data_IF_322376973833
#
_entry.id   IF_322376973833
#
_cell.length_a   1.000
_cell.length_b   1.000
_cell.length_c   1.000
_cell.angle_alpha   90.00
_cell.angle_beta   90.00
_cell.angle_gamma   90.00
#
_symmetry.space_group_name_H-M   'P 1'
#
loop_
_entity.id
_entity.type
_entity.pdbx_description
1 polymer ?
#
# COMPACT_ATOMS: atom_id res chain seq x y z
N UNK A 1 55.73 -48.97 21.14
CA UNK A 1 56.86 -47.49 21.63
C UNK A 1 56.39 -46.49 20.42
N UNK A 2 55.34 -45.29 20.61
CA UNK A 2 55.39 -44.13 21.44
C UNK A 2 55.62 -43.24 20.13
N UNK A 3 54.44 -42.26 19.83
CA UNK A 3 54.43 -40.84 20.24
C UNK A 3 55.12 -39.90 19.04
N UNK A 4 54.24 -39.21 18.66
CA UNK A 4 54.79 -37.44 18.18
C UNK A 4 53.48 -36.85 17.93
N UNK A 5 53.50 -35.92 18.68
CA UNK A 5 51.92 -34.95 18.81
C UNK A 5 52.43 -34.21 18.10
N UNK A 6 51.12 -33.26 17.51
CA UNK A 6 50.42 -32.16 16.86
C UNK A 6 51.90 -31.09 16.78
N UNK A 7 51.04 -30.04 15.39
CA UNK A 7 50.99 -28.74 15.61
C UNK A 7 49.34 -28.57 14.80
N UNK A 8 48.80 -27.57 15.69
CA UNK A 8 47.14 -27.39 14.65
C UNK A 8 47.84 -26.38 13.31
N UNK A 9 47.13 -26.51 12.47
CA UNK A 9 46.56 -25.60 11.39
C UNK A 9 45.54 -24.83 11.48
N UNK A 10 45.77 -23.34 11.48
CA UNK A 10 44.48 -22.36 11.77
C UNK A 10 44.01 -22.63 10.18
N UNK A 11 42.77 -22.27 10.24
CA UNK A 11 42.10 -21.85 9.68
C UNK A 11 41.82 -20.60 9.44
N UNK A 12 42.16 -19.46 8.78
CA UNK A 12 41.86 -17.58 8.68
C UNK A 12 40.53 -17.63 8.32
N UNK A 13 39.36 -17.35 9.41
CA UNK A 13 37.98 -16.74 9.36
C UNK A 13 37.92 -16.01 8.80
N UNK A 14 38.31 -15.67 7.32
CA UNK A 14 37.57 -14.36 7.09
C UNK A 14 36.40 -14.32 6.57
N UNK A 15 35.36 -15.50 7.10
CA UNK A 15 33.82 -14.95 7.62
C UNK A 15 33.35 -14.09 8.11
N UNK A 16 34.26 -13.88 9.50
CA UNK A 16 34.01 -12.77 10.63
C UNK A 16 33.84 -11.59 10.52
N UNK A 17 35.38 -11.07 9.41
CA UNK A 17 34.97 -9.89 9.06
C UNK A 17 33.97 -9.43 7.61
N UNK A 18 33.68 -10.12 6.92
CA UNK A 18 32.83 -10.12 5.70
C UNK A 18 31.44 -9.35 6.75
N UNK A 19 31.22 -10.62 7.94
CA UNK A 19 29.90 -10.84 8.53
C UNK A 19 30.04 -9.26 9.25
N UNK A 20 30.70 -8.86 9.79
CA UNK A 20 31.13 -7.23 10.57
C UNK A 20 31.08 -6.08 9.32
N UNK A 21 31.46 -6.17 8.25
CA UNK A 21 30.94 -5.57 7.30
C UNK A 21 29.55 -5.41 7.07
N UNK A 22 29.15 -6.44 6.72
CA UNK A 22 27.46 -6.64 6.59
C UNK A 22 26.80 -6.28 7.45
N UNK A 23 27.02 -6.36 8.47
CA UNK A 23 26.41 -6.14 9.94
C UNK A 23 26.24 -4.22 9.81
N UNK A 24 27.79 -3.68 9.52
CA UNK A 24 27.82 -2.14 9.52
C UNK A 24 27.11 -1.37 8.22
N UNK A 25 26.32 -1.97 7.50
CA UNK A 25 26.08 -1.68 6.16
C UNK A 25 24.08 -1.79 6.09
N UNK A 26 23.80 -2.90 6.99
CA UNK A 26 22.64 -3.06 7.04
C UNK A 26 22.20 -2.59 8.28
N UNK A 27 22.34 -1.33 8.59
CA UNK A 27 21.54 -0.20 9.97
C UNK A 27 20.56 0.41 8.72
N UNK A 28 19.30 -0.19 8.78
CA UNK A 28 18.03 0.58 8.35
C UNK A 28 17.90 1.17 9.28
N UNK A 29 17.42 2.44 9.36
CA UNK A 29 16.60 3.08 10.14
C UNK A 29 15.20 2.94 10.24
N UNK A 30 15.18 2.04 11.18
CA UNK A 30 13.45 1.52 11.19
C UNK A 30 12.91 2.62 11.98
N UNK A 31 12.00 4.15 10.81
CA UNK A 31 10.90 4.66 11.67
C UNK A 31 10.21 4.31 12.12
N UNK A 32 9.84 4.23 13.23
CA UNK A 32 8.31 3.19 14.06
C UNK A 32 7.25 4.52 14.00
N UNK A 33 6.51 3.91 13.18
CA UNK A 33 5.27 5.14 13.47
C UNK A 33 4.59 3.87 14.41
N UNK A 34 4.50 4.47 15.95
CA UNK A 34 3.67 4.43 16.56
C UNK A 34 2.27 4.83 16.48
N UNK A 35 1.24 4.55 16.10
CA UNK A 35 -0.01 5.00 16.50
C UNK A 35 -0.25 4.92 18.48
N UNK A 36 -0.44 5.82 18.71
CA UNK A 36 -1.17 6.07 19.84
C UNK A 36 -2.46 6.15 20.29
N UNK A 37 -3.69 5.32 20.57
CA UNK A 37 -4.56 5.24 20.60
C UNK A 37 -5.04 5.78 21.85
N UNK A 38 -6.27 6.59 21.03
CA UNK A 38 -6.88 7.96 21.82
C UNK A 38 -8.45 6.91 22.68
N UNK A 39 -8.49 6.96 24.10
CA UNK A 39 -9.56 6.31 25.14
C UNK A 39 -10.58 7.38 25.43
N UNK A 40 -11.95 7.46 24.96
CA UNK A 40 -12.92 7.75 25.38
C UNK A 40 -14.26 7.91 24.81
N UNK A 41 -15.04 7.48 24.08
CA UNK A 41 -16.25 6.93 24.01
C UNK A 41 -17.36 8.39 23.90
N UNK A 42 -18.61 8.75 23.29
CA UNK A 42 -19.30 9.19 22.73
C UNK A 42 -20.49 9.42 23.80
N UNK A 43 -20.94 10.21 23.94
CA UNK A 43 -22.39 10.93 24.33
C UNK A 43 -23.33 11.99 23.33
N UNK A 44 -24.03 10.65 23.20
CA UNK A 44 -25.18 11.79 22.13
C UNK A 44 -26.08 12.71 22.94
N UNK A 45 -26.63 14.11 22.32
CA UNK A 45 -28.08 14.59 23.07
C UNK A 45 -28.04 15.36 21.56
N UNK A 46 -28.76 15.25 20.99
CA UNK A 46 -29.95 15.88 19.71
C UNK A 46 -30.70 17.48 20.17
N UNK A 47 -30.60 18.22 20.49
CA UNK A 47 -31.41 19.39 21.06
C UNK A 47 -31.79 21.01 19.31
N UNK A 48 -32.79 20.27 19.04
CA UNK A 48 -33.51 21.68 17.76
C UNK A 48 -33.33 22.96 18.10
N UNK A 49 -33.85 23.95 17.56
CA UNK A 49 -34.52 25.54 17.40
C UNK A 49 -33.57 26.57 16.82
N UNK A 50 -33.42 26.72 15.42
CA UNK A 50 -34.32 27.71 14.77
C UNK A 50 -34.23 29.09 15.31
N UNK A 51 -33.58 30.13 14.33
CA UNK A 51 -34.15 31.27 13.72
C UNK A 51 -33.33 32.40 14.07
N UNK A 52 -32.76 33.35 12.79
CA UNK A 52 -32.62 34.22 11.70
C UNK A 52 -31.90 35.29 12.40
N UNK A 53 -31.64 35.63 11.27
CA UNK A 53 -31.27 36.93 10.63
C UNK A 53 -29.79 37.30 10.79
N UNK A 54 -29.34 37.83 9.38
CA UNK A 54 -28.32 38.87 9.00
C UNK A 54 -27.00 39.27 9.18
N UNK A 55 -26.22 39.36 8.10
CA UNK A 55 -25.48 40.69 8.12
C UNK A 55 -23.47 40.23 8.20
N UNK A 56 -22.83 40.42 7.29
CA UNK A 56 -21.63 41.08 6.77
C UNK A 56 -20.56 41.34 7.90
N UNK A 57 -19.44 40.49 7.59
CA UNK A 57 -18.02 41.28 7.97
C UNK A 57 -16.99 40.65 6.66
N UNK A 58 -16.02 41.02 5.77
CA UNK A 58 -15.22 40.20 5.22
C UNK A 58 -14.33 40.60 6.22
N UNK A 59 -13.19 39.47 6.35
CA UNK A 59 -11.58 39.61 7.27
C UNK A 59 -11.11 38.15 6.91
N UNK A 60 -9.68 38.25 6.17
CA UNK A 60 -9.05 37.15 5.78
C UNK A 60 -8.76 36.49 7.26
N UNK A 61 -8.33 35.39 7.33
CA UNK A 61 -7.71 34.69 8.40
C UNK A 61 -7.04 33.65 7.79
N UNK A 62 -5.29 33.61 7.72
CA UNK A 62 -4.11 33.27 7.51
C UNK A 62 -3.95 32.81 8.71
N UNK A 63 -3.55 31.39 8.31
CA UNK A 63 -3.27 30.09 9.47
C UNK A 63 -1.84 31.04 10.53
N UNK A 64 -2.24 30.54 11.33
CA UNK A 64 -1.30 31.04 12.59
C UNK A 64 -0.24 29.49 12.75
N UNK A 65 0.92 29.68 11.83
CA UNK A 65 2.31 28.97 12.12
C UNK A 65 2.46 28.68 13.72
N UNK A 66 1.97 27.84 14.35
CA UNK A 66 3.00 27.62 16.01
C UNK A 66 4.69 28.01 15.70
N UNK A 67 5.08 28.36 15.83
CA UNK A 67 6.95 28.57 16.31
C UNK A 67 6.65 28.78 17.62
N UNK A 68 7.36 27.45 17.72
CA UNK A 68 7.58 26.96 19.40
C UNK A 68 9.01 28.20 19.88
N UNK A 69 9.35 29.38 20.87
CA UNK A 69 10.44 29.62 21.06
C UNK A 69 10.97 28.59 22.29
N UNK A 70 12.26 28.40 21.79
CA UNK A 70 13.23 27.68 22.68
C UNK A 70 13.40 28.74 24.02
N UNK A 71 14.03 28.62 24.64
CA UNK A 71 14.24 29.61 26.16
C UNK A 71 15.69 30.13 25.89
N UNK A 72 15.83 31.33 26.16
CA UNK A 72 16.75 32.12 26.43
C UNK A 72 17.45 32.47 27.81
N UNK A 73 18.34 31.35 28.37
CA UNK A 73 18.87 31.87 29.62
C UNK A 73 19.54 32.99 29.48
N UNK A 74 18.68 33.95 30.69
CA UNK A 74 18.82 35.15 31.28
C UNK A 74 19.43 35.05 31.91
N UNK A 75 20.88 35.12 31.98
CA UNK A 75 21.90 35.68 33.52
C UNK A 75 21.14 36.61 34.44
N UNK A 76 21.32 36.58 35.72
CA UNK A 76 20.65 37.62 36.29
C UNK A 76 21.47 38.84 36.22
N UNK A 77 21.14 40.16 35.99
CA UNK A 77 21.86 41.28 36.30
C UNK A 77 22.22 41.44 37.51
N UNK A 78 23.54 41.15 37.34
CA UNK A 78 24.42 41.57 38.52
C UNK A 78 24.97 43.56 38.58
N UNK A 79 24.52 43.92 37.84
CA UNK A 79 24.31 45.59 37.27
C UNK A 79 23.79 46.18 38.42
N UNK A 80 22.68 45.68 39.13
CA UNK A 80 21.55 46.10 39.73
C UNK A 80 22.41 46.59 41.12
N UNK A 81 22.90 45.11 41.63
CA UNK A 81 23.67 45.32 43.35
C UNK A 81 24.16 46.17 43.47
N UNK A 82 25.17 46.56 41.91
CA UNK A 82 26.22 47.68 42.60
C UNK A 82 25.83 49.28 42.52
N UNK A 83 24.76 49.27 41.27
CA UNK A 83 24.07 50.64 41.53
C UNK A 83 23.64 51.16 42.83
N UNK A 84 22.93 50.67 43.48
CA UNK A 84 22.06 50.54 44.76
C UNK A 84 23.28 51.05 45.59
N UNK A 85 24.55 50.45 45.90
CA UNK A 85 25.78 50.44 46.75
C UNK A 85 26.15 51.98 46.37
N UNK A 86 26.47 52.29 45.18
CA UNK A 86 26.65 54.18 45.15
C UNK A 86 26.24 55.04 45.38
N UNK A 87 24.46 54.72 45.11
CA UNK A 87 23.08 55.31 45.47
C UNK A 87 23.40 55.54 47.28
N UNK A 88 23.56 54.78 47.41
CA UNK A 88 23.69 54.91 49.07
C UNK A 88 24.92 55.41 49.92
N UNK A 89 25.75 55.73 49.03
CA UNK A 89 27.32 55.88 49.83
C UNK A 89 26.81 57.70 49.45
N UNK A 90 26.09 58.00 48.37
CA UNK A 90 25.68 59.45 48.08
C UNK A 90 24.92 59.92 49.08
N UNK A 91 23.65 59.02 49.17
CA UNK A 91 22.89 59.92 50.58
C UNK A 91 23.47 59.76 52.09
N UNK A 92 24.26 58.77 52.18
CA UNK A 92 25.41 58.68 53.41
C UNK A 92 26.13 59.97 53.52
N UNK A 93 26.57 60.46 52.05
CA UNK A 93 27.22 61.70 52.35
C UNK A 93 26.82 62.94 52.57
N UNK A 94 25.98 62.70 51.54
CA UNK A 94 24.54 63.69 52.10
C UNK A 94 24.16 64.04 53.06
N UNK A 95 23.87 63.58 53.69
CA UNK A 95 23.67 62.75 55.46
C UNK A 95 24.40 63.46 55.79
N UNK A 96 25.98 63.00 55.84
CA UNK A 96 26.91 63.59 57.20
C UNK A 96 27.26 65.00 56.80
N UNK A 97 27.43 64.97 55.32
CA UNK A 97 27.84 66.76 55.06
C UNK A 97 26.38 68.25 55.61
N UNK A 98 24.90 67.31 55.78
CA UNK A 98 23.79 68.38 56.37
C UNK A 98 24.39 68.18 58.18
N UNK A 99 25.05 67.08 58.47
CA UNK A 99 24.68 66.90 59.80
C UNK A 99 26.57 67.62 59.95
N UNK A 100 27.37 67.85 59.52
CA UNK A 100 28.65 68.81 59.54
C UNK A 100 28.38 70.45 59.82
N UNK A 101 27.22 70.61 58.63
CA UNK A 101 26.44 71.96 58.88
C UNK A 101 25.68 72.23 59.60
N UNK A 102 25.09 71.26 60.06
CA UNK A 102 24.30 71.72 61.56
C UNK A 102 25.48 72.00 62.95
N UNK A 103 26.25 71.25 62.73
CA UNK A 103 28.10 71.33 64.07
C UNK A 103 28.26 72.58 63.78
N UNK A 104 28.80 73.04 62.47
CA UNK A 104 28.96 74.26 62.04
C UNK A 104 27.68 75.51 62.91
N UNK A 105 26.91 75.21 62.49
CA UNK A 105 25.52 75.96 62.87
C UNK A 105 25.64 76.41 64.52
N UNK A 106 25.48 74.89 65.21
CA UNK A 106 25.90 74.96 66.75
C UNK A 106 26.90 75.50 67.40
N UNK A 107 27.98 75.61 66.99
CA UNK A 107 29.70 75.65 67.25
C UNK A 107 29.58 77.22 67.29
N UNK A 108 28.32 78.11 66.64
CA UNK A 108 28.28 79.77 66.94
C UNK A 108 27.77 80.11 68.28
N UNK A 109 27.37 79.36 68.65
CA UNK A 109 26.17 79.96 70.06
C UNK A 109 26.90 78.76 71.39
N UNK A 110 27.07 78.98 72.37
CA UNK A 110 28.07 80.03 72.34
C UNK A 110 29.47 80.07 71.47
N UNK A 111 29.79 81.49 71.11
CA UNK A 111 31.08 81.31 69.83
C UNK A 111 32.31 80.72 70.82
N UNK A 112 32.88 79.51 69.66
CA UNK A 112 33.85 78.80 69.52
C UNK A 112 34.59 78.86 68.53
N UNK A 113 35.91 79.33 68.61
CA UNK A 113 36.70 79.46 67.60
C UNK A 113 37.32 78.30 67.12
N UNK A 114 37.78 77.16 68.09
CA UNK A 114 38.21 75.73 67.76
C UNK A 114 37.33 74.82 67.12
N UNK A 115 35.41 75.31 68.28
CA UNK A 115 34.55 73.90 67.43
C UNK A 115 34.21 74.77 65.86
N UNK A 116 34.18 75.98 65.20
CA UNK A 116 34.44 76.41 64.24
C UNK A 116 34.75 75.81 63.01
N UNK A 117 36.92 76.13 63.39
CA UNK A 117 37.47 75.31 62.49
C UNK A 117 37.14 73.75 62.08
N UNK A 118 36.79 72.91 63.04
CA UNK A 118 36.75 71.80 63.42
C UNK A 118 35.28 71.03 62.53
N UNK A 119 34.33 72.04 62.59
CA UNK A 119 33.31 72.10 61.81
C UNK A 119 33.03 72.08 60.48
N UNK A 120 33.89 73.65 60.08
CA UNK A 120 34.46 73.88 58.78
C UNK A 120 35.23 72.95 57.72
N UNK A 121 36.26 72.05 58.87
CA UNK A 121 36.98 71.46 57.87
C UNK A 121 36.27 69.65 57.57
N UNK A 122 35.44 69.60 58.55
CA UNK A 122 34.30 68.52 58.38
C UNK A 122 33.60 68.29 57.25
N UNK A 123 33.01 69.87 56.84
CA UNK A 123 31.87 70.25 56.03
C UNK A 123 33.01 70.06 54.86
N UNK A 124 33.81 70.57 54.38
CA UNK A 124 35.00 70.26 53.51
C UNK A 124 35.23 69.39 53.16
N UNK A 125 35.42 68.43 54.06
CA UNK A 125 36.14 66.82 53.91
C UNK A 125 34.68 66.20 53.22
N UNK A 126 33.50 66.54 53.49
CA UNK A 126 32.38 66.22 53.12
C UNK A 126 32.12 66.21 51.68
N UNK A 127 32.26 67.44 51.68
CA UNK A 127 32.18 68.45 50.00
C UNK A 127 32.68 67.76 48.99
N UNK A 128 33.77 67.44 48.83
CA UNK A 128 35.42 66.72 48.58
C UNK A 128 35.03 64.92 48.32
N UNK A 129 34.00 64.76 49.41
CA UNK A 129 34.08 63.37 48.92
C UNK A 129 32.76 63.59 47.47
N UNK A 130 31.70 63.78 47.97
CA UNK A 130 30.74 64.22 47.16
C UNK A 130 31.25 65.17 45.93
N UNK A 131 32.39 65.71 45.77
CA UNK A 131 32.92 65.35 44.46
C UNK A 131 33.46 64.99 43.82
N UNK A 132 33.99 63.93 44.60
CA UNK A 132 34.39 62.50 44.29
C UNK A 132 33.96 62.01 43.77
N UNK A 133 32.86 61.36 44.15
CA UNK A 133 31.48 60.28 43.84
C UNK A 133 30.65 61.17 42.32
N UNK A 134 30.84 62.43 42.28
CA UNK A 134 29.78 62.95 40.54
C UNK A 134 30.93 62.63 39.81
N UNK A 135 32.39 62.69 40.01
CA UNK A 135 33.38 62.39 39.15
C UNK A 135 33.20 61.32 38.39
N UNK A 136 33.22 60.40 39.24
CA UNK A 136 33.36 58.87 39.23
C UNK A 136 32.10 58.76 38.16
N UNK A 137 30.86 59.13 38.61
CA UNK A 137 29.31 58.56 38.22
C UNK A 137 29.45 59.58 37.04
N UNK A 138 29.58 60.71 36.63
CA UNK A 138 30.02 61.20 34.94
C UNK A 138 31.07 60.24 34.11
N UNK A 139 32.32 59.72 34.80
CA UNK A 139 33.65 59.07 34.12
C UNK A 139 32.25 57.60 33.46
N UNK A 140 31.49 56.89 34.25
CA UNK A 140 31.21 55.65 33.92
C UNK A 140 29.57 55.99 33.06
N UNK A 141 29.07 56.88 32.40
CA UNK A 141 28.00 57.67 31.69
C UNK A 141 28.56 57.40 30.96
N UNK A 142 29.63 58.10 30.64
CA UNK A 142 30.34 58.09 28.85
C UNK A 142 30.61 56.51 28.52
N UNK A 143 31.47 56.07 29.16
CA UNK A 143 31.97 54.88 28.39
C UNK A 143 30.41 53.41 28.57
N UNK A 144 29.62 54.13 29.17
CA UNK A 144 28.26 53.06 28.91
C UNK A 144 27.56 53.61 27.49
N UNK A 145 27.65 54.78 26.99
CA UNK A 145 26.99 55.15 25.50
C UNK A 145 27.85 54.85 24.76
N UNK A 146 28.93 54.95 24.75
CA UNK A 146 29.94 54.38 23.57
C UNK A 146 30.29 52.78 23.41
N UNK A 147 29.66 51.96 24.66
CA UNK A 147 29.27 50.81 24.44
C UNK A 147 28.20 50.12 23.94
N UNK A 148 27.31 50.72 24.04
CA UNK A 148 25.57 50.92 23.61
C UNK A 148 25.54 51.04 22.20
N UNK A 149 26.37 52.25 22.21
CA UNK A 149 26.56 52.61 20.98
C UNK A 149 27.31 51.42 19.76
N UNK A 150 27.82 51.14 20.14
CA UNK A 150 28.70 49.93 18.99
C UNK A 150 27.99 48.48 18.99
N UNK A 151 27.47 47.61 19.94
CA UNK A 151 26.23 46.77 20.72
C UNK A 151 24.83 47.27 19.37
N UNK A 152 24.32 48.07 19.44
CA UNK A 152 23.44 48.45 18.60
C UNK A 152 23.67 48.32 16.96
N UNK A 153 24.73 49.12 16.73
CA UNK A 153 25.32 49.20 15.25
C UNK A 153 25.73 47.84 14.88
N UNK A 154 26.44 46.56 15.64
CA UNK A 154 26.78 45.29 15.61
C UNK A 154 24.73 44.80 15.02
N UNK A 155 24.40 45.25 15.71
CA UNK A 155 22.96 44.61 15.54
C UNK A 155 22.48 44.72 14.37
N UNK A 156 22.11 45.92 14.02
CA UNK A 156 21.57 46.16 12.62
C UNK A 156 22.39 45.99 11.25
N UNK A 157 23.32 45.53 11.58
CA UNK A 157 24.84 45.03 10.95
C UNK A 157 24.10 43.83 10.56
N UNK A 158 23.79 42.83 11.29
CA UNK A 158 23.43 41.31 11.41
C UNK A 158 22.30 41.50 11.09
N UNK A 159 20.94 42.24 11.65
CA UNK A 159 19.76 42.63 10.84
C UNK A 159 19.16 42.53 9.45
N UNK A 160 20.38 43.68 9.13
CA UNK A 160 20.34 43.58 7.52
C UNK A 160 20.97 42.51 6.85
N UNK A 161 21.77 41.41 7.46
CA UNK A 161 22.70 40.45 6.67
C UNK A 161 21.27 39.20 6.76
N UNK A 162 20.22 39.48 7.72
CA UNK A 162 19.12 38.61 7.38
C UNK A 162 18.21 38.59 6.69
N UNK A 163 17.74 39.49 6.72
CA UNK A 163 16.80 40.72 5.18
C UNK A 163 17.67 40.27 4.07
N UNK A 164 18.63 40.03 3.56
CA UNK A 164 19.41 39.99 2.52
C UNK A 164 18.95 38.52 2.22
N UNK A 165 19.32 37.73 3.54
CA UNK A 165 19.15 35.80 3.47
C UNK A 165 17.80 35.84 3.10
N UNK A 166 16.77 36.31 3.83
CA UNK A 166 15.08 35.97 3.63
C UNK A 166 15.33 36.59 2.37
N UNK A 167 15.36 37.40 1.60
CA UNK A 167 14.61 38.15 0.19
C UNK A 167 15.13 36.95 -0.34
N UNK A 168 16.44 36.57 -0.66
CA UNK A 168 16.83 35.71 -1.42
C UNK A 168 16.22 33.85 -1.31
N UNK A 169 15.97 33.61 0.15
CA UNK A 169 15.14 32.36 0.63
C UNK A 169 13.37 32.91 -0.52
N UNK A 170 13.46 34.01 -0.46
CA UNK A 170 11.84 33.96 -1.55
C UNK A 170 11.73 33.94 -2.63
N UNK A 171 12.78 34.80 -3.14
CA UNK A 171 13.14 34.48 -4.23
C UNK A 171 13.21 33.30 -4.87
N UNK A 172 13.62 32.37 -4.35
CA UNK A 172 14.40 30.76 -3.92
C UNK A 172 13.00 29.97 -4.39
N UNK A 173 12.11 29.93 -2.73
CA UNK A 173 10.43 30.23 -3.02
C UNK A 173 9.89 29.88 -4.29
N UNK A 174 9.65 31.36 -4.89
CA UNK A 174 9.00 31.65 -5.99
C UNK A 174 9.32 30.71 -7.30
N UNK A 175 10.33 30.66 -7.24
CA UNK A 175 10.85 30.06 -8.56
C UNK A 175 10.69 28.71 -8.68
N UNK A 176 11.04 27.71 -7.45
CA UNK A 176 10.20 26.37 -7.11
C UNK A 176 8.89 26.16 -7.09
N UNK A 177 8.09 26.96 -6.94
CA UNK A 177 7.01 26.90 -6.86
C UNK A 177 6.41 26.74 -8.43
N UNK A 178 7.12 28.10 -9.09
CA UNK A 178 6.73 28.00 -10.48
C UNK A 178 7.17 26.86 -11.18
N UNK A 179 8.12 26.08 -10.68
CA UNK A 179 8.96 24.90 -11.32
C UNK A 179 7.50 23.79 -10.65
N UNK A 180 7.09 23.77 -9.77
CA UNK A 180 5.99 22.69 -9.40
C UNK A 180 4.96 22.50 -10.20
N UNK A 181 4.08 24.09 -10.29
CA UNK A 181 3.25 24.57 -11.10
C UNK A 181 3.19 23.62 -12.66
N UNK A 182 4.64 23.96 -13.00
CA UNK A 182 4.92 23.69 -14.70
C UNK A 182 5.02 22.28 -14.30
N UNK A 183 5.83 21.03 -13.67
CA UNK A 183 5.73 19.78 -13.27
C UNK A 183 3.89 18.78 -13.65
N UNK A 184 3.47 19.73 -12.53
CA UNK A 184 2.01 19.34 -12.63
C UNK A 184 0.95 19.59 -13.93
N UNK A 185 1.35 20.51 -14.78
CA UNK A 185 1.08 20.80 -15.77
C UNK A 185 1.43 19.71 -17.08
N UNK A 186 3.00 18.80 -16.53
CA UNK A 186 3.43 18.24 -17.70
C UNK A 186 3.11 17.21 -17.08
N UNK A 187 2.47 16.70 -16.28
CA UNK A 187 2.12 15.48 -15.54
C UNK A 187 0.36 15.64 -16.20
N UNK A 188 -0.21 16.47 -15.47
CA UNK A 188 -1.59 16.37 -16.26
C UNK A 188 -1.78 16.08 -17.87
N UNK A 189 -1.05 16.73 -18.55
CA UNK A 189 -0.41 16.73 -20.24
C UNK A 189 -0.16 15.16 -20.97
N UNK A 190 0.92 14.51 -19.96
CA UNK A 190 0.99 13.40 -19.97
C UNK A 190 -0.35 12.08 -19.29
N UNK A 191 -0.92 12.41 -19.04
CA UNK A 191 -1.98 11.65 -18.42
C UNK A 191 -3.22 11.95 -19.10
N UNK A 192 -3.31 12.64 -19.93
CA UNK A 192 -4.65 13.07 -21.34
C UNK A 192 -4.24 12.17 -22.32
N UNK A 193 -2.75 12.47 -22.56
CA UNK A 193 -2.13 11.59 -24.14
C UNK A 193 -1.72 10.25 -23.51
N UNK A 194 -1.57 9.44 -22.04
CA UNK A 194 -1.89 8.12 -21.91
C UNK A 194 -3.07 7.67 -21.94
N UNK A 195 -4.47 8.57 -21.88
CA UNK A 195 -6.11 8.01 -22.08
C UNK A 195 -6.05 7.92 -23.22
N UNK A 196 -5.44 9.02 -24.13
CA UNK A 196 -5.93 8.94 -25.48
C UNK A 196 -5.69 7.62 -26.36
N UNK A 197 -4.62 7.89 -25.71
CA UNK A 197 -3.34 6.39 -26.47
C UNK A 197 -4.10 4.71 -26.01
N UNK A 198 -4.58 4.90 -24.68
CA UNK A 198 -4.86 3.81 -24.44
C UNK A 198 -6.53 3.40 -25.07
N UNK A 199 -6.92 4.76 -25.28
CA UNK A 199 -8.54 4.75 -26.00
C UNK A 199 -8.16 4.50 -27.45
N UNK A 200 -7.26 4.80 -27.77
CA UNK A 200 -6.80 4.31 -29.61
C UNK A 200 -6.30 3.05 -29.58
N UNK A 201 -5.28 2.64 -28.73
CA UNK A 201 -5.21 0.95 -28.50
C UNK A 201 -6.47 0.04 -28.45
N UNK A 202 -7.17 0.33 -28.08
CA UNK A 202 -8.72 -0.12 -27.42
C UNK A 202 -9.41 -0.23 -28.92
N UNK A 203 -9.51 0.75 -29.58
CA UNK A 203 -10.10 1.11 -30.89
C UNK A 203 -9.50 0.02 -32.07
N UNK A 204 -7.75 0.10 -31.60
CA UNK A 204 -6.89 -0.63 -32.94
C UNK A 204 -7.49 -2.26 -32.78
N UNK A 205 -7.62 -2.17 -31.30
CA UNK A 205 -7.71 -3.64 -30.52
C UNK A 205 -8.93 -4.50 -31.14
N UNK A 206 -9.91 -3.77 -30.92
CA UNK A 206 -11.54 -4.20 -31.57
C UNK A 206 -11.35 -4.26 -33.12
N UNK A 207 -10.90 -3.40 -33.94
CA UNK A 207 -10.28 -3.73 -35.35
C UNK A 207 -9.81 -5.32 -35.52
N UNK A 208 -8.44 -5.04 -34.96
CA UNK A 208 -7.61 -6.21 -34.77
C UNK A 208 -8.03 -8.18 -34.59
N UNK A 209 -9.25 -7.74 -33.70
CA UNK A 209 -10.11 -8.72 -33.56
C UNK A 209 -10.96 -8.93 -34.54
N UNK A 210 -11.39 -7.75 -35.84
CA UNK A 210 -12.55 -7.75 -36.50
C UNK A 210 -11.63 -8.54 -37.52
N UNK A 211 -9.95 -7.92 -37.76
CA UNK A 211 -9.42 -8.51 -39.06
C UNK A 211 -8.10 -9.28 -38.47
N UNK A 212 -7.75 -10.01 -37.54
CA UNK A 212 -6.76 -10.45 -37.43
C UNK A 212 -6.55 -11.75 -36.29
N UNK A 213 -6.68 -12.74 -37.09
CA UNK A 213 -6.58 -14.34 -36.22
C UNK A 213 -7.64 -14.71 -35.21
N UNK A 214 -8.74 -14.48 -35.15
CA UNK A 214 -9.48 -15.10 -34.76
C UNK A 214 -9.54 -17.05 -35.22
N UNK A 215 -8.48 -17.67 -34.42
CA UNK A 215 -9.46 -18.78 -34.50
C UNK A 215 -10.61 -19.30 -34.17
N UNK A 216 -11.60 -19.93 -34.65
CA UNK A 216 -13.10 -19.60 -34.73
C UNK A 216 -13.34 -19.42 -33.29
N UNK A 217 -14.52 -18.86 -32.55
CA UNK A 217 -15.16 -18.88 -31.32
C UNK A 217 -15.25 -20.29 -30.78
N UNK A 218 -15.36 -21.46 -32.04
CA UNK A 218 -15.20 -23.20 -31.73
C UNK A 218 -14.36 -23.55 -31.65
N UNK A 219 -13.10 -22.78 -32.60
CA UNK A 219 -11.92 -23.45 -32.08
C UNK A 219 -10.98 -23.10 -30.50
N UNK A 220 -11.31 -21.97 -29.99
CA UNK A 220 -10.89 -21.70 -28.27
C UNK A 220 -12.31 -22.21 -27.36
N UNK A 221 -13.09 -22.83 -28.38
CA UNK A 221 -13.81 -23.73 -27.48
C UNK A 221 -13.74 -25.38 -27.11
N UNK A 222 -12.91 -25.55 -28.62
CA UNK A 222 -12.36 -27.09 -28.82
C UNK A 222 -10.86 -26.93 -27.50
N UNK A 223 -10.14 -25.70 -27.75
CA UNK A 223 -8.91 -25.55 -26.99
C UNK A 223 -9.15 -25.44 -25.69
N UNK A 224 -10.13 -24.94 -25.07
CA UNK A 224 -10.74 -25.14 -23.76
C UNK A 224 -10.87 -26.91 -23.19
N UNK A 225 -12.02 -26.83 -23.91
CA UNK A 225 -12.35 -28.20 -24.30
C UNK A 225 -10.96 -29.25 -23.83
N UNK A 226 -10.17 -29.01 -24.86
CA UNK A 226 -8.87 -29.94 -24.98
C UNK A 226 -7.82 -29.73 -23.82
N UNK A 227 -7.92 -28.02 -23.33
CA UNK A 227 -6.73 -27.94 -22.14
C UNK A 227 -7.42 -28.45 -20.74
N UNK A 228 -8.48 -28.21 -20.28
CA UNK A 228 -9.44 -29.41 -19.54
C UNK A 228 -9.16 -30.60 -19.40
N UNK A 229 -8.87 -31.38 -20.08
CA UNK A 229 -8.90 -33.20 -20.92
C UNK A 229 -7.26 -32.93 -20.78
N UNK A 230 -6.41 -32.36 -20.81
CA UNK A 230 -4.85 -32.37 -20.55
C UNK A 230 -4.36 -31.90 -19.18
N UNK A 231 -4.99 -30.93 -18.00
CA UNK A 231 -4.94 -31.07 -17.02
C UNK A 231 -5.30 -32.11 -16.04
N UNK A 232 -6.65 -32.88 -16.67
CA UNK A 232 -7.15 -33.99 -15.88
C UNK A 232 -5.97 -35.06 -15.71
N UNK A 233 -5.30 -35.47 -16.94
CA UNK A 233 -4.03 -36.27 -17.23
C UNK A 233 -2.99 -36.47 -16.44
N UNK A 234 -2.11 -35.03 -15.64
CA UNK A 234 -1.04 -34.73 -14.42
C UNK A 234 -1.90 -35.10 -13.33
N UNK A 235 -3.21 -34.77 -12.94
CA UNK A 235 -4.13 -34.49 -12.16
C UNK A 235 -4.48 -36.41 -11.51
N UNK A 236 -5.48 -37.14 -12.27
CA UNK A 236 -5.72 -38.20 -12.45
C UNK A 236 -3.88 -39.06 -11.99
N UNK A 237 -3.00 -38.48 -12.79
CA UNK A 237 -1.42 -39.45 -12.29
C UNK A 237 -1.01 -39.20 -11.00
N UNK A 238 -1.30 -37.92 -10.67
CA UNK A 238 -0.66 -37.63 -9.03
C UNK A 238 -1.48 -38.25 -8.15
N UNK A 239 -3.04 -38.32 -8.06
CA UNK A 239 -3.71 -39.19 -7.81
C UNK A 239 -3.62 -40.96 -7.34
N UNK A 240 -3.01 -41.26 -8.41
CA UNK A 240 -2.72 -42.69 -8.62
C UNK A 240 -1.53 -43.21 -7.66
N UNK A 241 -0.55 -41.46 -8.14
CA UNK A 241 1.16 -41.71 -7.21
C UNK A 241 0.51 -41.48 -5.74
N UNK A 242 -0.61 -41.24 -5.65
CA UNK A 242 -0.55 -40.57 -3.75
C UNK A 242 -1.14 -41.59 -3.47
N UNK A 243 -1.82 -43.00 -4.13
CA UNK A 243 -2.39 -44.38 -3.68
C UNK A 243 -4.19 -44.43 -3.28
N UNK A 244 -4.91 -43.05 -3.92
CA UNK A 244 -6.33 -42.73 -4.55
C UNK A 244 -6.91 -43.44 -4.89
N UNK A 245 -7.88 -44.40 -4.22
CA UNK A 245 -8.48 -45.09 -4.71
C UNK A 245 -9.66 -44.09 -6.05
N UNK A 246 -9.38 -44.26 -7.54
CA UNK A 246 -10.01 -43.38 -8.43
C UNK A 246 -11.54 -43.65 -8.89
N UNK A 247 -11.75 -45.28 -8.64
CA UNK A 247 -13.40 -45.45 -8.28
C UNK A 247 -13.88 -45.11 -7.44
N UNK A 248 -13.63 -44.84 -5.98
CA UNK A 248 -14.55 -44.02 -4.90
C UNK A 248 -14.09 -42.65 -5.60
N UNK A 249 -13.25 -42.04 -5.89
CA UNK A 249 -13.24 -40.43 -6.34
C UNK A 249 -14.11 -39.94 -7.61
N UNK A 250 -14.11 -41.22 -8.33
CA UNK A 250 -15.19 -40.64 -9.37
C UNK A 250 -16.94 -40.54 -9.02
N UNK A 251 -17.01 -41.63 -7.75
CA UNK A 251 -18.33 -42.01 -7.13
C UNK A 251 -18.69 -40.72 -6.33
N UNK A 252 -17.30 -40.26 -5.35
CA UNK A 252 -17.40 -39.22 -4.83
C UNK A 252 -17.92 -37.56 -5.58
N UNK A 253 -17.03 -37.55 -7.15
CA UNK A 253 -18.02 -36.56 -7.50
C UNK A 253 -19.34 -36.38 -8.47
N UNK A 254 -19.82 -38.41 -9.11
CA UNK A 254 -20.71 -37.90 -9.99
C UNK A 254 -21.68 -39.27 -8.92
N UNK A 255 -22.10 -39.18 -8.18
CA UNK A 255 -23.15 -40.21 -7.08
C UNK A 255 -23.76 -41.37 -8.50
N UNK A 256 -23.67 -42.60 -7.74
CA UNK A 256 -24.70 -43.66 -8.56
C UNK A 256 -24.77 -43.40 -10.53
N UNK A 257 -23.35 -43.40 -10.91
CA UNK A 257 -23.02 -43.45 -12.43
C UNK A 257 -22.77 -44.87 -12.85
N UNK A 258 -23.36 -45.24 -13.59
CA UNK A 258 -23.09 -46.55 -14.14
C UNK A 258 -22.32 -46.58 -15.67
N UNK A 259 -21.09 -46.08 -15.97
CA UNK A 259 -20.08 -46.29 -16.67
C UNK A 259 -19.72 -47.40 -17.57
N UNK A 260 -20.18 -47.41 -18.79
CA UNK A 260 -19.97 -48.31 -19.89
C UNK A 260 -18.92 -49.20 -19.85
N UNK A 261 -17.72 -48.44 -19.56
CA UNK A 261 -16.04 -48.73 -19.51
C UNK A 261 -15.49 -48.02 -18.31
N UNK A 262 -14.45 -48.66 -17.92
CA UNK A 262 -13.66 -48.25 -16.39
C UNK A 262 -13.00 -47.38 -16.83
N UNK A 263 -12.43 -46.97 -18.67
CA UNK A 263 -11.91 -45.69 -18.35
C UNK A 263 -13.06 -44.32 -18.71
N UNK A 264 -14.33 -44.51 -18.78
CA UNK A 264 -15.12 -43.29 -18.88
C UNK A 264 -14.68 -43.06 -17.57
N UNK A 265 -14.60 -42.89 -16.46
CA UNK A 265 -14.11 -42.43 -14.86
C UNK A 265 -13.95 -41.00 -15.07
N UNK A 266 -12.75 -41.20 -16.58
CA UNK A 266 -11.86 -40.03 -16.48
C UNK A 266 -12.89 -38.49 -16.69
N UNK A 267 -13.46 -39.17 -17.34
CA UNK A 267 -14.77 -37.93 -17.74
C UNK A 267 -15.59 -37.10 -16.65
N UNK A 268 -15.35 -37.90 -15.40
CA UNK A 268 -15.94 -36.86 -14.18
C UNK A 268 -15.03 -36.15 -13.91
N UNK A 269 -13.82 -36.80 -13.86
CA UNK A 269 -12.93 -35.40 -13.16
C UNK A 269 -12.76 -34.28 -14.26
N UNK A 270 -12.82 -34.88 -15.69
CA UNK A 270 -13.25 -33.42 -16.46
C UNK A 270 -14.09 -32.91 -16.05
N UNK A 271 -15.14 -33.52 -16.18
CA UNK A 271 -16.64 -32.77 -15.47
C UNK A 271 -16.04 -31.76 -14.02
N UNK A 272 -15.73 -32.13 -13.38
CA UNK A 272 -15.61 -31.76 -12.18
C UNK A 272 -14.20 -30.07 -12.43
N UNK A 273 -13.59 -30.63 -12.85
CA UNK A 273 -12.62 -29.32 -13.23
C UNK A 273 -12.97 -28.06 -14.17
N UNK A 274 -14.01 -28.56 -15.75
CA UNK A 274 -14.94 -28.20 -16.08
C UNK A 274 -15.95 -27.36 -14.51
N UNK A 275 -16.77 -27.74 -14.28
CA UNK A 275 -17.92 -27.61 -13.09
C UNK A 275 -16.93 -26.02 -12.61
N UNK A 276 -15.80 -26.28 -11.44
CA UNK A 276 -15.27 -25.11 -10.82
C UNK A 276 -14.94 -24.11 -11.82
N UNK A 277 -13.74 -24.54 -13.03
CA UNK A 277 -13.59 -23.41 -14.22
C UNK A 277 -14.86 -22.65 -14.43
N UNK A 278 -15.82 -23.24 -14.99
CA UNK A 278 -16.92 -22.16 -15.50
C UNK A 278 -17.93 -21.70 -14.24
N UNK A 279 -17.35 -21.76 -13.18
CA UNK A 279 -18.08 -21.37 -11.43
C UNK A 279 -18.01 -20.06 -11.15
N UNK A 280 -18.94 -19.21 -10.57
CA UNK A 280 -18.45 -18.04 -9.60
C UNK A 280 -18.30 -16.65 -10.22
N UNK A 281 -17.80 -16.62 -11.63
CA UNK A 281 -17.19 -15.59 -12.57
C UNK A 281 -18.19 -15.05 -12.89
N UNK A 282 -18.57 -13.56 -12.68
CA UNK A 282 -19.13 -12.27 -13.83
C UNK A 282 -18.48 -12.98 -15.20
N UNK A 283 -19.09 -12.77 -16.17
CA UNK A 283 -18.00 -12.74 -17.68
C UNK A 283 -17.71 -11.18 -17.38
N UNK A 284 -16.58 -10.50 -17.41
CA UNK A 284 -16.46 -9.22 -17.21
C UNK A 284 -15.74 -8.96 -18.56
N UNK A 285 -15.94 -8.19 -19.56
CA UNK A 285 -15.67 -8.04 -21.00
C UNK A 285 -14.06 -7.46 -20.97
N UNK A 286 -13.72 -6.38 -19.62
CA UNK A 286 -13.05 -5.01 -19.93
C UNK A 286 -11.32 -6.40 -19.51
N UNK A 287 -10.78 -7.57 -19.53
CA UNK A 287 -9.99 -8.05 -19.16
C UNK A 287 -9.29 -9.29 -19.53
N UNK A 288 -9.83 -9.45 -20.94
CA UNK A 288 -9.80 -10.87 -21.58
C UNK A 288 -8.75 -10.53 -22.87
N UNK A 289 -8.58 -9.57 -23.14
CA UNK A 289 -7.83 -8.66 -24.03
C UNK A 289 -5.81 -8.91 -23.98
N UNK A 290 -5.76 -8.72 -22.59
CA UNK A 290 -4.66 -9.14 -22.28
C UNK A 290 -3.99 -10.73 -22.67
N UNK A 291 -4.62 -11.39 -22.65
CA UNK A 291 -4.25 -12.91 -22.75
C UNK A 291 -4.33 -13.69 -23.95
N UNK A 292 -5.23 -13.29 -24.57
CA UNK A 292 -5.37 -13.71 -25.95
C UNK A 292 -3.88 -13.00 -26.79
N UNK A 293 -3.31 -11.96 -26.34
CA UNK A 293 -1.82 -11.28 -27.02
C UNK A 293 -0.46 -12.16 -26.80
N UNK A 294 -0.54 -13.06 -25.52
CA UNK A 294 0.83 -13.81 -24.86
C UNK A 294 0.80 -15.37 -25.57
N UNK A 295 1.38 -15.99 -26.34
CA UNK A 295 2.00 -16.98 -26.44
C UNK A 295 2.04 -17.83 -25.34
N UNK A 296 2.62 -17.25 -23.98
CA UNK A 296 2.31 -18.27 -22.98
C UNK A 296 1.41 -17.54 -22.06
N UNK A 297 0.40 -18.26 -21.87
CA UNK A 297 0.00 -17.81 -20.16
C UNK A 297 0.22 -17.79 -19.35
N UNK A 298 1.69 -18.80 -18.88
CA UNK A 298 2.50 -18.43 -18.05
C UNK A 298 3.21 -16.94 -17.46
N UNK A 299 3.45 -16.77 -18.69
CA UNK A 299 4.50 -15.55 -18.81
C UNK A 299 3.88 -14.23 -18.47
N UNK A 300 2.24 -14.48 -19.30
CA UNK A 300 1.36 -13.64 -18.76
C UNK A 300 0.97 -13.48 -17.23
N UNK A 301 1.26 -13.65 -16.56
CA UNK A 301 0.94 -13.88 -15.03
C UNK A 301 1.96 -14.01 -14.41
N UNK A 302 3.01 -14.41 -15.07
CA UNK A 302 4.27 -13.72 -14.18
C UNK A 302 4.52 -12.15 -14.47
N UNK A 303 4.39 -11.33 -15.44
CA UNK A 303 4.76 -10.28 -16.14
C UNK A 303 3.50 -9.35 -15.02
N UNK A 304 2.43 -9.58 -15.31
CA UNK A 304 0.95 -9.05 -14.14
C UNK A 304 0.30 -9.69 -12.86
N UNK A 305 1.34 -10.08 -11.98
CA UNK A 305 0.57 -10.85 -10.86
C UNK A 305 -0.68 -10.06 -10.03
N UNK A 306 -1.06 -9.31 -10.15
CA UNK A 306 -2.29 -8.75 -9.97
C UNK A 306 -3.58 -8.73 -10.49
N UNK A 307 -3.32 -8.54 -12.81
CA UNK A 307 -4.09 -9.14 -12.92
C UNK A 307 -5.19 -9.81 -12.95
N UNK A 308 -6.92 -9.61 -13.53
CA UNK A 308 -7.96 -10.36 -13.17
C UNK A 308 -7.70 -11.72 -13.66
N UNK A 309 -6.82 -12.31 -14.37
CA UNK A 309 -6.67 -13.49 -14.42
C UNK A 309 -5.69 -14.67 -13.64
N UNK A 310 -4.77 -13.38 -13.09
CA UNK A 310 -4.04 -13.75 -11.86
C UNK A 310 -4.77 -14.10 -10.46
N UNK A 311 -5.82 -13.22 -10.65
CA UNK A 311 -7.52 -13.39 -9.61
C UNK A 311 -7.96 -14.56 -9.68
N UNK A 312 -8.12 -15.01 -11.18
CA UNK A 312 -9.10 -16.34 -11.89
C UNK A 312 -7.76 -17.07 -11.19
N UNK A 313 -6.81 -17.41 -11.79
CA UNK A 313 -5.90 -18.49 -11.80
C UNK A 313 -5.85 -19.14 -10.10
N UNK A 314 -5.82 -18.25 -9.35
CA UNK A 314 -5.43 -18.08 -7.55
C UNK A 314 -6.89 -18.66 -7.20
N UNK A 315 -7.89 -17.73 -7.68
CA UNK A 315 -9.27 -18.61 -6.70
C UNK A 315 -9.42 -19.84 -7.46
N UNK A 316 -9.43 -19.72 -9.12
CA UNK A 316 -9.87 -21.39 -9.85
C UNK A 316 -8.79 -22.09 -9.01
N UNK A 317 -7.83 -22.15 -8.96
CA UNK A 317 -6.77 -23.40 -8.03
C UNK A 317 -6.54 -23.86 -7.24
N UNK A 318 -6.87 -22.87 -5.90
CA UNK A 318 -7.98 -23.00 -4.24
C UNK A 318 -9.05 -23.78 -4.34
N UNK A 319 -9.85 -23.79 -5.66
CA UNK A 319 -10.87 -24.70 -5.67
C UNK A 319 -10.49 -25.83 -6.56
N UNK A 320 -9.79 -25.79 -7.46
CA UNK A 320 -9.49 -26.90 -8.41
C UNK A 320 -8.94 -28.11 -7.48
N UNK A 321 -8.07 -28.18 -6.59
CA UNK A 321 -7.27 -28.78 -6.04
C UNK A 321 -7.04 -28.95 -4.54
N UNK A 322 -8.00 -28.97 -4.42
CA UNK A 322 -8.69 -29.59 -2.11
C UNK A 322 -7.35 -29.39 -1.49
N UNK A 323 -7.50 -28.89 -0.73
CA UNK A 323 -6.80 -29.30 0.31
C UNK A 323 -5.64 -30.69 0.67
N UNK A 324 -7.27 -31.49 0.85
CA UNK A 324 -6.56 -32.68 0.96
C UNK A 324 -5.58 -33.94 -0.46
N UNK A 325 -6.44 -33.07 -1.81
CA UNK A 325 -5.27 -33.60 -2.72
C UNK A 325 -3.71 -32.99 -2.41
N UNK A 326 -3.90 -31.69 -2.28
CA UNK A 326 -2.30 -31.35 -2.35
C UNK A 326 -1.95 -32.08 -1.06
N UNK A 327 -1.78 -31.93 -0.26
CA UNK A 327 -1.11 -32.32 0.89
C UNK A 327 -0.95 -33.97 0.69
N UNK A 328 -1.57 -34.71 0.13
CA UNK A 328 -1.47 -36.16 -0.74
C UNK A 328 -0.47 -36.40 -1.73
N UNK A 329 -0.28 -35.03 -2.64
CA UNK A 329 0.14 -34.94 -4.22
C UNK A 329 1.73 -34.53 -3.83
N UNK A 330 1.74 -33.54 -2.64
CA UNK A 330 3.41 -33.14 -2.74
C UNK A 330 3.53 -33.07 -0.86
N UNK A 331 2.73 -33.59 -0.07
CA UNK A 331 3.35 -34.30 1.55
C UNK A 331 3.06 -32.72 2.23
N UNK A 332 2.75 -31.69 1.21
CA UNK A 332 2.64 -30.16 2.29
C UNK A 332 1.47 -29.66 1.98
N UNK A 333 0.99 -28.18 2.08
CA UNK A 333 0.18 -27.33 1.52
C UNK A 333 1.21 -25.87 0.86
N UNK A 334 2.14 -25.94 0.36
CA UNK A 334 2.94 -24.74 0.24
C UNK A 334 2.80 -24.56 -1.28
N UNK A 335 2.54 -24.83 -1.98
CA UNK A 335 1.82 -24.41 -3.15
C UNK A 335 0.51 -23.62 -2.90
N UNK A 336 -0.57 -24.20 -2.29
CA UNK A 336 -1.64 -23.28 -1.85
C UNK A 336 -1.30 -21.96 -1.41
N UNK A 337 -0.30 -21.77 0.18
CA UNK A 337 -0.01 -21.10 0.90
C UNK A 337 0.46 -20.15 -0.45
N UNK A 338 1.65 -20.71 -1.27
CA UNK A 338 2.48 -19.71 -2.18
C UNK A 338 1.27 -18.58 -2.95
N UNK A 339 -0.03 -19.63 -3.97
CA UNK A 339 -0.68 -19.18 -3.97
C UNK A 339 -1.83 -18.23 -3.24
N UNK A 340 -1.60 -18.58 -2.50
CA UNK A 340 -2.75 -17.42 -1.45
C UNK A 340 -1.99 -16.48 -1.64
N UNK A 341 -0.86 -16.04 -1.57
CA UNK A 341 0.12 -14.91 -0.97
C UNK A 341 0.27 -14.40 -2.83
N UNK A 342 -0.36 -14.60 -3.34
CA UNK A 342 -0.44 -13.53 -4.74
C UNK A 342 0.84 -13.96 -5.55
N UNK A 343 1.50 -15.10 -5.21
CA UNK A 343 2.56 -15.90 -6.17
C UNK A 343 2.24 -16.97 -6.26
N UNK A 344 2.95 -17.14 -7.70
CA UNK A 344 2.56 -18.52 -8.84
C UNK A 344 3.76 -19.92 -8.62
N UNK A 345 3.75 -20.78 -7.95
CA UNK A 345 4.83 -21.77 -8.13
C UNK A 345 5.08 -21.98 -9.71
N UNK A 346 6.41 -22.03 -10.09
CA UNK A 346 7.00 -22.24 -10.99
C UNK A 346 7.56 -24.09 -11.04
N UNK A 347 5.79 -25.28 -10.91
CA UNK A 347 6.09 -26.54 -11.08
C UNK A 347 5.50 -26.84 -12.73
N UNK A 348 5.38 -28.10 -12.49
CA UNK A 348 5.17 -28.40 -13.83
C UNK A 348 3.45 -28.70 -13.86
N UNK A 349 3.17 -28.87 -12.82
CA UNK A 349 1.31 -29.44 -12.26
C UNK A 349 1.02 -27.81 -12.63
N UNK A 350 1.61 -27.03 -11.67
CA UNK A 350 1.22 -25.65 -11.70
C UNK A 350 0.75 -24.80 -13.00
N UNK A 351 1.92 -25.20 -13.78
CA UNK A 351 2.08 -24.56 -14.93
C UNK A 351 1.15 -25.34 -16.07
N UNK A 352 0.77 -26.57 -15.77
CA UNK A 352 -0.04 -26.94 -16.55
C UNK A 352 -1.49 -26.80 -16.01
N UNK A 353 -1.41 -26.24 -15.19
CA UNK A 353 -2.92 -25.38 -14.83
C UNK A 353 -3.39 -24.44 -15.07
N UNK A 354 -1.95 -23.48 -15.50
CA UNK A 354 -2.22 -22.19 -15.61
C UNK A 354 -2.28 -22.14 -17.04
N UNK A 355 -1.54 -23.18 -17.73
CA UNK A 355 -1.96 -23.27 -19.28
C UNK A 355 -3.69 -23.56 -19.31
N UNK A 356 -4.29 -24.60 -18.96
CA UNK A 356 -5.61 -24.47 -18.89
C UNK A 356 -6.52 -23.78 -18.34
N UNK A 357 -6.22 -22.99 -17.38
CA UNK A 357 -6.80 -21.64 -16.77
C UNK A 357 -6.92 -20.44 -18.10
N UNK A 358 -5.53 -20.58 -18.75
CA UNK A 358 -5.13 -19.55 -20.05
C UNK A 358 -6.45 -20.25 -21.15
N UNK A 359 -6.78 -21.03 -21.59
CA UNK A 359 -7.78 -21.19 -22.33
C UNK A 359 -9.06 -21.22 -21.89
N UNK A 360 -9.94 -21.46 -20.34
CA UNK A 360 -10.45 -21.24 -20.16
C UNK A 360 -11.08 -19.63 -20.03
N UNK A 361 -10.16 -19.07 -19.64
CA UNK A 361 -10.46 -17.67 -19.52
C UNK A 361 -11.04 -17.06 -21.12
N UNK A 362 -9.32 -17.34 -22.03
CA UNK A 362 -9.41 -17.20 -23.63
C UNK A 362 -11.22 -17.49 -24.04
N UNK A 363 -11.88 -18.91 -23.72
CA UNK A 363 -13.12 -18.50 -23.84
C UNK A 363 -14.17 -17.65 -23.50
N UNK A 364 -13.73 -17.81 -21.95
CA UNK A 364 -15.03 -16.79 -21.06
C UNK A 364 -14.75 -15.34 -21.84
N UNK A 365 -13.67 -14.69 -22.78
CA UNK A 365 -13.42 -13.36 -22.80
C UNK A 365 -14.13 -13.39 -24.32
N UNK A 366 -13.91 -14.49 -25.49
CA UNK A 366 -14.21 -14.05 -26.66
C UNK A 366 -15.90 -14.57 -26.36
N UNK A 367 -16.89 -14.86 -25.95
CA UNK A 367 -17.72 -15.21 -25.05
C UNK A 367 -18.04 -13.75 -24.51
N UNK A 368 -17.52 -12.84 -23.83
CA UNK A 368 -17.99 -11.86 -23.09
C UNK A 368 -17.65 -10.57 -24.28
N UNK A 369 -16.70 -11.05 -25.46
CA UNK A 369 -16.83 -9.89 -26.22
C UNK A 369 -17.46 -9.76 -27.77
N UNK A 370 -18.66 -11.28 -27.49
CA UNK A 370 -19.39 -11.31 -28.50
C UNK A 370 -20.54 -10.73 -28.24
N UNK A 371 -20.98 -10.28 -30.03
CA UNK A 371 -22.21 -9.41 -30.14
C UNK A 371 -23.13 -10.27 -30.90
N UNK A 372 -24.61 -11.04 -30.84
CA UNK A 372 -24.96 -11.02 -29.06
C UNK A 372 -24.34 -11.85 -28.21
N UNK A 373 -24.46 -10.85 -27.27
CA UNK A 373 -23.93 -11.88 -25.95
C UNK A 373 -23.88 -13.34 -25.45
N UNK A 374 -22.87 -13.96 -25.28
CA UNK A 374 -22.49 -15.12 -25.10
C UNK A 374 -23.43 -15.66 -24.16
N UNK A 375 -24.45 -16.55 -23.97
CA UNK A 375 -25.35 -17.37 -23.09
C UNK A 375 -24.55 -18.64 -22.95
N UNK A 376 -23.64 -19.30 -21.68
CA UNK A 376 -23.25 -20.54 -21.28
C UNK A 376 -25.23 -21.30 -20.79
N UNK A 377 -24.89 -22.30 -21.23
CA UNK A 377 -25.95 -23.29 -20.52
C UNK A 377 -25.22 -24.43 -19.96
N UNK A 378 -26.16 -25.09 -19.08
CA UNK A 378 -25.57 -26.15 -18.19
C UNK A 378 -26.36 -27.35 -18.35
N UNK A 379 -26.44 -28.52 -18.31
CA UNK A 379 -27.05 -29.35 -18.94
C UNK A 379 -27.37 -30.09 -17.86
N UNK A 380 -28.79 -30.44 -17.14
CA UNK A 380 -29.06 -30.96 -15.98
C UNK A 380 -29.03 -32.71 -15.85
N UNK A 381 -28.66 -33.67 -15.13
CA UNK A 381 -28.82 -35.06 -14.78
C UNK A 381 -30.03 -35.45 -15.50
N UNK A 382 -30.50 -36.53 -16.03
CA UNK A 382 -31.28 -36.71 -15.72
C UNK A 382 -32.24 -36.35 -17.32
N UNK A 383 -31.69 -35.33 -18.25
CA UNK A 383 -32.04 -34.37 -19.03
C UNK A 383 -32.13 -35.16 -20.39
N UNK A 384 -33.03 -35.45 -21.23
CA UNK A 384 -32.95 -35.96 -22.64
C UNK A 384 -32.11 -35.70 -23.50
N UNK A 385 -31.50 -36.57 -24.07
CA UNK A 385 -30.59 -36.07 -24.93
C UNK A 385 -30.84 -35.30 -26.11
N UNK A 386 -29.98 -34.82 -26.38
CA UNK A 386 -30.48 -33.54 -28.11
C UNK A 386 -29.40 -33.54 -28.93
N UNK A 387 -29.17 -34.09 -29.61
CA UNK A 387 -28.00 -33.59 -30.66
C UNK A 387 -27.71 -31.91 -30.98
N UNK A 388 -28.82 -31.38 -31.14
CA UNK A 388 -28.84 -30.02 -31.65
C UNK A 388 -28.02 -29.19 -30.43
N UNK A 389 -27.94 -29.34 -29.15
CA UNK A 389 -27.44 -28.76 -28.28
C UNK A 389 -26.23 -29.72 -27.17
N UNK A 390 -26.22 -30.82 -27.43
CA UNK A 390 -25.56 -31.77 -26.68
C UNK A 390 -24.52 -32.51 -27.73
N UNK A 391 -22.94 -32.91 -27.42
CA UNK A 391 -22.20 -33.54 -27.84
C UNK A 391 -22.42 -34.88 -27.03
N UNK A 392 -22.11 -35.85 -26.98
CA UNK A 392 -22.02 -37.10 -26.42
C UNK A 392 -20.31 -37.33 -26.46
N UNK A 393 -20.03 -37.77 -25.22
CA UNK A 393 -18.37 -37.99 -25.05
C UNK A 393 -18.30 -39.60 -25.73
N UNK A 394 -19.45 -40.08 -25.95
CA UNK A 394 -19.36 -41.50 -25.79
C UNK A 394 -19.88 -41.67 -27.90
N UNK A 395 -18.55 -42.49 -28.82
CA UNK A 395 -19.59 -42.77 -29.79
C UNK A 395 -20.26 -43.86 -30.17
N UNK A 396 -21.88 -43.66 -30.27
CA UNK A 396 -22.61 -44.49 -30.62
C UNK A 396 -22.67 -44.10 -31.81
N UNK A 397 -23.00 -45.39 -32.64
CA UNK A 397 -23.69 -45.27 -34.11
C UNK A 397 -24.92 -44.37 -34.39
N UNK A 398 -25.41 -43.35 -35.21
CA UNK A 398 -26.25 -42.99 -35.69
C UNK A 398 -27.76 -43.13 -35.49
N UNK A 399 -27.44 -44.59 -36.41
CA UNK A 399 -29.11 -45.50 -36.32
C UNK A 399 -29.18 -45.71 -34.93
N UNK A 400 -28.50 -45.34 -34.12
CA UNK A 400 -29.05 -46.03 -32.48
C UNK A 400 -29.68 -45.19 -32.03
N UNK A 401 -29.69 -43.48 -32.16
CA UNK A 401 -29.69 -42.32 -31.52
C UNK A 401 -31.34 -41.92 -32.07
N UNK A 402 -31.61 -42.06 -32.62
CA UNK A 402 -32.55 -41.57 -33.85
C UNK A 402 -34.05 -42.12 -33.31
N UNK A 403 -35.16 -41.66 -32.63
CA UNK A 403 -36.37 -42.45 -32.97
C UNK A 403 -37.97 -41.42 -33.43
N UNK A 404 -38.44 -42.23 -34.03
CA UNK A 404 -39.27 -41.54 -34.89
C UNK A 404 -40.68 -40.82 -33.83
N UNK A 405 -40.43 -40.82 -32.63
CA UNK A 405 -41.15 -40.74 -31.26
C UNK A 405 -41.21 -39.48 -30.77
N UNK A 406 -39.83 -38.39 -30.91
CA UNK A 406 -39.59 -38.01 -30.00
C UNK A 406 -38.95 -38.19 -29.14
N UNK A 407 -39.05 -39.27 -28.48
CA UNK A 407 -38.50 -39.67 -27.31
C UNK A 407 -37.01 -39.98 -27.06
N UNK A 408 -36.25 -39.38 -26.42
CA UNK A 408 -34.37 -39.74 -26.62
C UNK A 408 -34.23 -41.26 -25.90
N UNK A 409 -33.75 -41.81 -26.37
CA UNK A 409 -33.11 -43.55 -25.68
C UNK A 409 -32.43 -43.49 -25.10
N UNK A 410 -31.61 -42.03 -24.49
CA UNK A 410 -30.48 -41.87 -24.04
C UNK A 410 -30.66 -40.89 -22.72
N UNK A 411 -30.76 -41.12 -21.24
CA UNK A 411 -30.19 -39.77 -20.47
C UNK A 411 -29.02 -39.51 -20.20
N UNK A 412 -29.11 -37.98 -19.71
CA UNK A 412 -27.77 -37.61 -19.68
C UNK A 412 -27.50 -38.21 -17.93
N UNK A 413 -26.17 -38.56 -17.95
CA UNK A 413 -25.94 -38.94 -16.67
C UNK A 413 -24.99 -37.73 -15.89
N UNK A 414 -24.05 -36.75 -16.64
CA UNK A 414 -23.56 -35.66 -16.18
C UNK A 414 -22.78 -34.77 -17.36
N UNK A 415 -22.79 -33.67 -17.04
CA UNK A 415 -22.30 -32.46 -17.96
C UNK A 415 -20.49 -32.74 -17.93
N UNK A 416 -19.86 -33.06 -18.52
CA UNK A 416 -18.22 -32.66 -19.07
C UNK A 416 -17.60 -31.49 -18.94
N UNK A 417 -18.59 -31.19 -19.84
CA UNK A 417 -18.42 -29.31 -20.76
C UNK A 417 -19.41 -28.10 -20.89
N UNK A 418 -19.96 -27.17 -20.17
CA UNK A 418 -20.91 -26.51 -20.39
C UNK A 418 -20.96 -26.36 -22.10
N UNK A 419 -22.09 -26.10 -22.55
CA UNK A 419 -21.97 -25.63 -24.15
C UNK A 419 -22.52 -24.00 -23.65
N UNK A 420 -22.41 -23.66 -25.21
CA UNK A 420 -22.54 -21.89 -25.30
C UNK A 420 -23.13 -21.77 -26.56
N UNK A 421 -24.29 -20.35 -26.36
CA UNK A 421 -25.33 -20.01 -27.16
C UNK A 421 -24.54 -18.35 -27.70
N UNK A 422 -24.37 -18.41 -29.00
CA UNK A 422 -23.57 -16.91 -29.58
C UNK A 422 -25.07 -17.03 -30.55
N UNK A 423 -25.78 -16.13 -30.33
CA UNK A 423 -26.60 -15.65 -31.48
C UNK A 423 -27.48 -16.80 -31.43
N UNK A 424 -27.12 -17.31 -33.36
CA UNK A 424 -27.37 -18.77 -33.58
C UNK A 424 -26.96 -19.33 -33.60
N UNK A 425 -24.90 -19.33 -33.45
CA UNK A 425 -24.21 -20.21 -33.50
C UNK A 425 -24.60 -20.76 -31.76
N UNK A 426 -24.93 -22.56 -31.98
CA UNK A 426 -24.77 -23.29 -30.76
C UNK A 426 -23.18 -24.42 -30.81
N UNK A 427 -22.43 -23.97 -29.51
CA UNK A 427 -21.45 -24.61 -29.13
C UNK A 427 -21.93 -25.70 -28.20
N UNK A 428 -22.41 -27.09 -28.74
CA UNK A 428 -22.63 -27.86 -27.76
C UNK A 428 -21.76 -28.14 -26.81
N UNK A 429 -23.26 -28.90 -25.63
CA UNK A 429 -22.27 -29.26 -24.11
C UNK A 429 -22.09 -30.64 -24.30
N UNK A 430 -21.00 -30.87 -24.06
CA UNK A 430 -20.07 -32.38 -23.76
C UNK A 430 -20.97 -32.74 -22.40
N UNK A 431 -21.56 -34.31 -23.16
CA UNK A 431 -22.52 -34.83 -22.12
C UNK A 431 -21.94 -36.88 -22.06
N UNK A 432 -22.16 -36.96 -20.36
CA UNK A 432 -21.92 -38.44 -20.79
C UNK A 432 -23.56 -38.90 -21.03
N UNK A 433 -23.89 -40.23 -21.24
CA UNK A 433 -25.17 -40.56 -21.71
C UNK A 433 -25.16 -41.82 -20.68
N UNK A 434 -26.43 -41.81 -20.24
CA UNK A 434 -26.87 -43.72 -20.39
C UNK A 434 -27.96 -44.16 -21.04
N UNK A 435 -28.01 -45.49 -21.59
CA UNK A 435 -29.17 -45.64 -22.52
C UNK A 435 -30.33 -45.95 -21.56
N UNK A 436 -31.83 -46.04 -22.02
CA UNK A 436 -32.57 -46.29 -21.32
C UNK A 436 -32.44 -47.86 -21.29
N UNK A 437 -32.62 -48.18 -20.23
CA UNK A 437 -33.25 -49.64 -19.95
C UNK A 437 -34.62 -50.20 -19.99
N UNK A 438 -35.33 -50.49 -20.85
CA UNK A 438 -36.13 -50.84 -21.37
C UNK A 438 -36.70 -52.34 -19.75
N UNK A 439 -37.28 -51.49 -19.02
CA UNK A 439 -38.12 -52.73 -17.79
C UNK A 439 -39.11 -53.60 -18.80
N UNK A 440 -38.43 -54.71 -19.49
CA UNK A 440 -39.40 -55.75 -19.33
C UNK A 440 -39.48 -56.57 -18.31
N UNK A 441 -40.47 -56.02 -17.70
CA UNK A 441 -41.43 -57.15 -16.78
C UNK A 441 -41.59 -58.31 -17.78
N UNK A 442 -40.87 -59.24 -17.31
CA UNK A 442 -41.48 -60.45 -17.70
C UNK A 442 -42.01 -61.16 -16.11
N UNK A 443 -43.66 -60.80 -16.07
CA UNK A 443 -44.61 -61.85 -16.26
C UNK A 443 -44.62 -63.19 -16.28
#
# INVERSE_FOLDING_TARGET
>A
MECATKPPSKPSSNISEIVSKFAKVCKFRSVGVFSTENPRRPRLNNGTLTEDSTDAIEEGAWDEEKVLPHPIETQPQQTTQCADVEIMRLFDTISALKSAYVRLQEAHIPYDTDKIKAADELFVARLESLCKIKRVYKEKQFNEVDSVSARSALLLAEIQVHEKLLEKLKFQLKVKDADVINLQQQLLDLDLKNRELSENFRLKERENVKVGNLSSVEDVFKAASKAIHDFAKPLISLMKASGWDLDQAAESIEASVEYSKRSHKKYAFEAYIAQIMFSGMPLQSSSVESILQWDDSFDALIRDPHSNFAKFCRTKYLSVVHPMMEASFFGNLDHRKFVSSEMHPRTPFYQAFVKMAGSVWALLGVAALSDPKAQMYRVERGSGFSDVFMDSVEVFNDDIITCDEGISRFKVEFMVMPGFRIGEMVLKSRVYLSGLRSSHHRV
#
